data_IF_938216404130
#
_entry.id   IF_938216404130
#
_cell.length_a   1.000
_cell.length_b   1.000
_cell.length_c   1.000
_cell.angle_alpha   90.00
_cell.angle_beta   90.00
_cell.angle_gamma   90.00
#
_symmetry.space_group_name_H-M   'P 1'
#
loop_
_entity.id
_entity.type
_entity.pdbx_description
1 polymer ?
#
# COMPACT_ATOMS: atom_id res chain seq x y z
N UNK A 1 -6.82 -3.99 -10.26
CA UNK A 1 -5.59 -5.16 -10.45
C UNK A 1 -5.47 -5.73 -9.47
N UNK A 2 -5.79 -7.15 -8.59
CA UNK A 2 -5.43 -7.42 -7.34
C UNK A 2 -4.20 -8.77 -7.57
N UNK A 3 -3.48 -8.85 -7.30
CA UNK A 3 -2.56 -10.24 -6.88
C UNK A 3 -2.08 -10.46 -5.59
N UNK A 4 -1.51 -11.82 -5.00
CA UNK A 4 -0.84 -11.69 -3.81
C UNK A 4 0.58 -12.24 -4.22
N UNK A 5 1.46 -11.25 -3.37
CA UNK A 5 2.70 -11.34 -3.49
C UNK A 5 3.23 -13.23 -2.38
N UNK A 6 4.77 -12.42 -1.91
CA UNK A 6 5.04 -13.51 -0.93
C UNK A 6 4.10 -13.15 0.73
N UNK A 7 4.53 -11.85 0.46
CA UNK A 7 3.94 -11.31 1.68
C UNK A 7 2.81 -10.25 2.31
N UNK A 8 2.21 -10.04 0.97
CA UNK A 8 1.26 -8.89 0.79
C UNK A 8 0.21 -9.62 -0.29
N UNK A 9 -0.73 -8.99 0.09
CA UNK A 9 -1.45 -9.16 -0.81
C UNK A 9 -1.98 -7.53 -1.57
N UNK A 10 -2.01 -7.73 -3.20
CA UNK A 10 -1.50 -6.40 -3.57
C UNK A 10 -2.52 -5.97 -4.05
N UNK A 11 -2.91 -4.40 -4.78
CA UNK A 11 -3.85 -3.95 -5.50
C UNK A 11 -3.26 -2.46 -6.05
N UNK A 12 -3.83 -2.42 -7.78
CA UNK A 12 -3.55 -1.67 -8.47
C UNK A 12 -4.57 -0.62 -9.16
N UNK A 13 -4.56 0.52 -8.98
CA UNK A 13 -5.65 1.25 -9.99
C UNK A 13 -4.83 1.15 -11.60
N UNK A 14 -5.68 1.71 -12.62
CA UNK A 14 -5.39 2.09 -13.99
C UNK A 14 -4.37 3.21 -14.07
N UNK A 15 -3.44 3.65 -14.74
CA UNK A 15 -2.50 4.65 -15.34
C UNK A 15 -3.31 5.25 -15.91
N UNK A 16 -3.99 6.29 -16.53
CA UNK A 16 -4.50 6.74 -17.48
C UNK A 16 -4.04 7.39 -18.03
N UNK A 17 -2.19 7.44 -18.11
CA UNK A 17 -1.28 7.52 -19.10
C UNK A 17 -0.88 6.56 -19.93
N UNK A 18 -1.13 4.86 -19.05
CA UNK A 18 -0.84 3.90 -20.07
C UNK A 18 -1.90 2.79 -20.14
N UNK A 19 -3.15 3.07 -19.92
CA UNK A 19 -4.50 2.45 -19.86
C UNK A 19 -4.44 1.06 -19.03
N UNK A 20 -3.40 0.77 -17.83
CA UNK A 20 -3.44 -0.09 -17.60
C UNK A 20 -2.16 0.22 -15.78
N UNK A 21 -2.09 -1.17 -14.90
CA UNK A 21 -1.47 -0.46 -14.05
C UNK A 21 -0.20 0.09 -14.45
N UNK A 22 0.37 0.99 -13.56
CA UNK A 22 1.87 1.88 -13.73
C UNK A 22 2.75 0.63 -13.18
N UNK A 23 3.86 -0.03 -14.38
CA UNK A 23 4.89 -1.26 -13.99
C UNK A 23 5.90 -0.77 -12.76
N UNK A 24 6.25 0.75 -12.58
CA UNK A 24 7.24 1.22 -12.15
C UNK A 24 6.65 1.56 -10.89
N UNK A 25 5.14 1.56 -10.44
CA UNK A 25 5.04 1.51 -8.88
C UNK A 25 4.33 -0.06 -8.63
N UNK A 26 4.57 -0.80 -9.59
CA UNK A 26 4.22 -2.06 -9.24
C UNK A 26 5.54 -2.49 -8.42
N UNK A 27 6.38 -2.04 -9.73
CA UNK A 27 8.35 -2.78 -9.13
C UNK A 27 8.65 -2.12 -7.52
N UNK A 28 8.46 -0.60 -7.48
CA UNK A 28 8.48 -0.01 -6.22
C UNK A 28 7.50 -1.23 -5.01
N UNK A 29 6.09 -0.71 -5.15
CA UNK A 29 5.81 -1.39 -4.50
C UNK A 29 6.14 -2.59 -3.39
N UNK A 30 6.88 -3.79 -5.04
CA UNK A 30 7.36 -4.67 -4.62
C UNK A 30 8.29 -4.86 -3.44
N UNK A 31 9.19 -3.83 -3.87
CA UNK A 31 10.38 -3.66 -2.95
C UNK A 31 10.45 -2.95 -1.78
N UNK A 32 9.22 -2.04 -1.56
CA UNK A 32 8.92 -1.57 -0.47
C UNK A 32 8.32 -2.72 0.55
N UNK A 33 7.31 -3.77 0.28
CA UNK A 33 7.24 -5.00 0.43
C UNK A 33 7.87 -5.62 0.95
N UNK A 34 9.46 -6.00 0.10
CA UNK A 34 10.02 -7.04 0.82
C UNK A 34 11.20 -6.16 1.82
N UNK A 35 11.54 -4.54 1.59
CA UNK A 35 11.76 -3.70 3.18
C UNK A 35 10.62 -3.87 4.07
N UNK A 36 10.01 -3.38 4.02
CA UNK A 36 8.99 -3.49 5.36
C UNK A 36 9.05 -5.09 6.05
N UNK A 37 9.35 -6.17 5.06
CA UNK A 37 9.29 -7.72 5.80
C UNK A 37 10.54 -7.61 6.16
N UNK A 38 11.19 -7.24 5.90
CA UNK A 38 12.85 -7.24 6.61
C UNK A 38 13.02 -6.26 7.58
N UNK A 39 12.89 -4.72 7.75
CA UNK A 39 12.53 -4.48 8.72
C UNK A 39 11.96 -4.72 10.00
N UNK A 40 10.65 -5.16 9.61
CA UNK A 40 9.71 -5.70 11.19
C UNK A 40 10.79 -6.22 11.98
N UNK A 41 11.38 -7.25 12.24
CA UNK A 41 12.05 -8.05 13.50
C UNK A 41 13.37 -6.81 14.22
N UNK A 42 13.32 -5.72 14.16
CA UNK A 42 14.44 -4.62 13.78
C UNK A 42 13.26 -3.00 14.05
N UNK A 43 13.07 -2.78 14.07
CA UNK A 43 11.94 -2.02 14.29
C UNK A 43 10.30 -2.00 15.26
N UNK A 44 9.57 -1.00 15.84
CA UNK A 44 8.63 -1.32 16.30
C UNK A 44 7.24 -0.82 15.38
N UNK A 45 5.99 -1.22 15.50
CA UNK A 45 4.91 -1.83 15.31
C UNK A 45 4.52 -0.66 14.30
N UNK A 46 4.84 1.17 14.95
CA UNK A 46 4.68 2.23 14.37
C UNK A 46 5.58 2.32 13.43
N UNK A 47 6.54 1.78 12.75
CA UNK A 47 7.50 2.16 12.49
C UNK A 47 6.98 2.43 10.63
N UNK A 48 7.63 3.86 10.24
CA UNK A 48 7.09 4.52 9.22
C UNK A 48 7.64 5.07 7.88
N UNK A 49 8.19 4.50 6.80
CA UNK A 49 8.85 5.54 6.04
C UNK A 49 7.65 5.71 5.13
N UNK A 50 8.19 7.15 4.67
CA UNK A 50 7.78 8.04 3.45
C UNK A 50 8.89 8.49 2.48
N UNK A 51 8.37 9.03 1.59
CA UNK A 51 9.32 9.67 0.49
C UNK A 51 8.47 9.73 -0.26
N UNK A 52 9.65 10.49 -1.63
CA UNK A 52 9.36 10.80 -2.92
C UNK A 52 10.35 10.58 -4.15
N UNK A 53 9.74 9.81 -4.86
CA UNK A 53 10.52 9.22 -6.13
C UNK A 53 9.87 9.76 -7.39
N UNK A 54 10.64 9.67 -8.88
CA UNK A 54 10.39 9.60 -9.93
C UNK A 54 9.95 8.59 -10.44
N UNK A 55 8.79 7.91 -11.10
CA UNK A 55 8.47 6.93 -11.92
C UNK A 55 8.72 7.10 -12.92
N UNK A 56 9.38 6.06 -14.23
CA UNK A 56 10.29 6.11 -15.53
C UNK A 56 9.36 4.82 -16.33
N UNK A 57 8.23 4.67 -15.99
CA UNK A 57 7.13 4.16 -16.73
C UNK A 57 6.49 4.67 -17.82
N UNK A 58 6.11 5.73 -17.84
CA UNK A 58 5.46 6.88 -19.06
C UNK A 58 6.65 7.80 -19.17
N UNK A 59 6.62 7.87 -20.73
CA UNK A 59 7.10 8.84 -21.54
C UNK A 59 7.82 10.37 -20.91
N UNK A 60 6.68 10.68 -20.27
CA UNK A 60 6.45 12.49 -19.01
C UNK A 60 7.29 12.07 -17.62
N UNK A 61 7.75 10.85 -17.51
CA UNK A 61 7.90 10.60 -16.06
C UNK A 61 6.77 11.01 -15.16
N UNK A 62 7.16 10.49 -13.97
CA UNK A 62 6.04 10.62 -12.48
C UNK A 62 6.23 10.71 -11.59
N UNK A 63 5.96 11.79 -10.92
CA UNK A 63 6.14 12.07 -9.35
C UNK A 63 5.26 11.11 -8.77
N UNK A 64 5.71 10.12 -7.81
CA UNK A 64 5.35 9.77 -6.81
C UNK A 64 5.44 9.72 -5.24
N UNK A 65 4.77 9.88 -4.51
CA UNK A 65 5.01 10.05 -3.16
C UNK A 65 4.28 8.51 -2.73
N UNK A 66 5.28 7.38 -1.29
CA UNK A 66 4.94 6.77 -0.64
C UNK A 66 5.11 6.77 0.78
N UNK A 67 4.36 5.47 1.26
CA UNK A 67 4.08 5.71 2.45
C UNK A 67 4.16 4.20 2.72
N UNK A 68 5.07 3.67 3.94
CA UNK A 68 4.89 2.42 3.95
C UNK A 68 5.43 2.06 5.78
N UNK A 69 4.48 1.28 6.16
CA UNK A 69 4.08 0.32 7.56
C UNK A 69 4.25 -0.88 7.38
N UNK A 70 4.19 -1.44 8.57
CA UNK A 70 4.07 -2.58 8.89
C UNK A 70 2.30 -3.15 8.66
N UNK A 71 1.95 -2.31 8.58
CA UNK A 71 0.37 -2.64 8.36
C UNK A 71 0.07 -1.99 6.86
N UNK A 72 0.59 -1.48 6.13
CA UNK A 72 0.18 -0.74 4.63
C UNK A 72 1.32 0.01 3.69
N UNK A 73 1.66 -0.32 2.58
CA UNK A 73 2.17 0.13 1.63
C UNK A 73 0.81 0.86 0.81
N UNK A 74 1.66 2.19 0.62
CA UNK A 74 0.90 2.83 -0.95
C UNK A 74 2.03 3.62 -1.24
N UNK A 75 1.64 3.54 -2.78
CA UNK A 75 2.21 4.38 -3.47
C UNK A 75 1.56 5.56 -4.50
N UNK A 76 1.44 6.51 -4.47
CA UNK A 76 0.41 7.78 -4.98
C UNK A 76 1.15 8.26 -6.15
N UNK A 77 0.36 8.18 -7.39
CA UNK A 77 1.00 8.86 -9.20
C UNK A 77 0.61 10.02 -9.12
N UNK A 78 1.99 10.71 -9.92
CA UNK A 78 1.49 11.96 -10.24
C UNK A 78 0.68 12.83 -9.02
N UNK A 79 1.39 13.10 -8.41
CA UNK A 79 0.60 14.04 -6.75
C UNK A 79 1.77 15.03 -6.74
N UNK A 80 1.51 16.21 -6.26
CA UNK A 80 2.09 17.23 -5.64
C UNK A 80 2.96 16.83 -4.65
N UNK A 81 3.62 17.68 -4.29
CA UNK A 81 4.65 17.34 -2.75
C UNK A 81 3.83 17.93 -1.94
N UNK A 82 2.67 19.22 -2.51
CA UNK A 82 1.61 20.11 -1.47
C UNK A 82 0.30 18.83 -0.99
N UNK A 83 0.25 17.73 -1.41
CA UNK A 83 -0.77 16.85 -1.05
C UNK A 83 -0.65 16.82 0.17
N UNK A 84 -2.07 16.80 1.17
CA UNK A 84 -1.97 16.45 2.36
C UNK A 84 -2.40 14.87 2.39
N UNK A 85 -1.71 13.95 3.08
CA UNK A 85 -1.23 12.49 3.24
C UNK A 85 -3.02 11.96 3.43
N UNK A 86 -3.44 12.35 4.87
CA UNK A 86 -4.61 12.36 4.75
C UNK A 86 -6.02 12.38 3.69
N UNK A 87 -5.70 13.28 2.74
CA UNK A 87 -6.68 13.19 1.64
C UNK A 87 -6.15 11.93 0.65
N UNK A 88 -4.96 11.81 0.40
CA UNK A 88 -4.61 10.29 -0.15
C UNK A 88 -5.11 9.81 0.15
N UNK A 89 -4.83 9.40 1.49
CA UNK A 89 -4.93 7.83 2.60
C UNK A 89 -6.97 7.69 1.86
N UNK A 90 -7.53 8.69 2.64
CA UNK A 90 -8.88 8.53 2.36
C UNK A 90 -9.56 8.38 0.95
N UNK A 91 -8.28 9.09 -0.32
CA UNK A 91 -9.06 8.55 -1.78
C UNK A 91 -8.68 7.14 -1.86
N UNK A 92 -7.21 6.16 -1.35
CA UNK A 92 -6.98 5.13 -1.47
C UNK A 92 -7.79 4.31 -0.77
N UNK A 93 -8.47 5.06 0.75
CA UNK A 93 -9.59 4.25 0.79
C UNK A 93 -10.37 3.43 -0.52
N UNK A 94 -11.25 4.80 -0.44
CA UNK A 94 -12.08 4.76 -1.51
C UNK A 94 -11.88 3.99 -2.59
N UNK A 95 -11.02 3.95 -3.20
CA UNK A 95 -10.64 3.19 -4.42
C UNK A 95 -10.25 1.23 -4.15
N UNK A 96 -10.20 0.80 -2.95
CA UNK A 96 -10.17 0.09 -2.50
C UNK A 96 -11.10 -0.87 -1.74
N UNK A 97 -11.55 0.14 -0.91
CA UNK A 97 -12.79 -0.26 0.04
C UNK A 97 -14.32 -0.74 -0.96
N UNK A 98 -15.00 -2.50 -0.12
CA UNK A 98 -16.14 -1.97 -0.87
C UNK A 98 -17.24 -1.34 -0.31
N UNK A 99 -16.68 -0.63 0.84
CA UNK A 99 -17.76 -0.20 1.91
C UNK A 99 -18.42 1.50 1.17
N UNK A 100 -19.64 1.37 1.59
CA UNK A 100 -20.05 2.88 1.54
C UNK A 100 -19.29 4.08 1.54
N UNK A 101 -18.99 5.07 0.99
CA UNK A 101 -18.11 5.68 1.98
C UNK A 101 -19.12 7.34 1.96
N UNK A 102 -19.30 7.90 2.71
CA UNK A 102 -19.93 9.34 3.20
C UNK A 102 -19.12 10.28 2.02
N UNK A 103 -20.38 10.86 1.16
CA UNK A 103 -19.86 11.60 0.84
C UNK A 103 -18.51 12.66 0.83
N UNK A 104 -17.42 12.50 0.04
CA UNK A 104 -15.84 13.13 0.12
C UNK A 104 -16.11 14.73 -0.63
N UNK A 105 -15.83 15.59 0.25
CA UNK A 105 -15.98 17.00 -0.81
C UNK A 105 -14.63 16.81 -1.29
N UNK A 106 -15.34 17.11 -3.33
CA UNK A 106 -14.31 16.84 -4.03
C UNK A 106 -12.97 17.28 -4.14
N UNK A 107 -11.65 17.09 -3.71
CA UNK A 107 -10.84 17.51 -3.90
C UNK A 107 -10.30 18.63 -5.02
N UNK A 108 -9.51 19.44 -5.27
CA UNK A 108 -9.17 20.11 -6.30
C UNK A 108 -8.25 18.71 -7.00
N UNK A 109 -8.39 19.03 -8.23
CA UNK A 109 -7.64 18.00 -9.26
C UNK A 109 -6.13 18.31 -9.08
N UNK A 110 -5.40 19.15 -8.63
CA UNK A 110 -4.33 19.29 -8.50
C UNK A 110 -3.50 18.23 -7.33
N UNK A 111 -4.52 17.70 -6.60
CA UNK A 111 -4.04 16.71 -5.81
C UNK A 111 -4.46 15.49 -5.95
N UNK A 112 -4.94 14.80 -6.46
CA UNK A 112 -5.52 13.71 -6.83
C UNK A 112 -4.62 12.67 -7.47
N UNK A 113 -3.89 11.68 -7.44
CA UNK A 113 -3.20 10.85 -7.72
C UNK A 113 -4.01 10.04 -9.26
N UNK A 114 -2.93 9.96 -10.22
CA UNK A 114 -3.60 9.95 -11.44
C UNK A 114 -3.32 8.26 -11.95
N UNK A 115 -2.87 7.47 -10.90
CA UNK A 115 -2.83 6.23 -10.16
C UNK A 115 -2.73 5.92 -8.43
N UNK A 116 -3.10 4.97 -8.12
CA UNK A 116 -2.76 4.21 -6.85
C UNK A 116 -2.12 2.77 -6.80
N UNK A 117 -1.32 2.25 -6.22
CA UNK A 117 -0.85 1.16 -5.69
C UNK A 117 -0.91 0.51 -4.53
N UNK A 118 -1.37 -0.01 -3.51
CA UNK A 118 -1.33 -0.47 -2.50
C UNK A 118 -1.16 -2.42 -1.97
N UNK A 119 -0.21 -2.57 -0.89
CA UNK A 119 -0.06 -3.72 -0.51
C UNK A 119 -0.38 -3.89 1.16
N UNK A 120 -1.43 -4.83 1.19
CA UNK A 120 -1.95 -5.46 2.69
C UNK A 120 -0.86 -6.75 3.08
N UNK A 121 -0.36 -6.46 4.24
CA UNK A 121 0.22 -8.01 4.87
C UNK A 121 -0.67 -9.35 4.58
N UNK A 122 -0.58 -10.07 4.64
CA UNK A 122 -0.96 -11.68 4.30
C UNK A 122 -1.12 -11.57 5.65
N UNK A 123 -2.14 -11.97 6.05
CA UNK A 123 -2.85 -13.03 7.68
C UNK A 123 -2.42 -13.71 7.14
N UNK A 124 -1.14 -13.99 7.89
CA UNK A 124 -0.57 -15.69 8.48
C UNK A 124 -1.73 -15.83 9.49
N UNK A 125 -3.04 -16.95 8.77
CA UNK A 125 -3.45 -17.33 9.79
C UNK A 125 -2.72 -18.58 11.05
N UNK A 126 -2.59 -17.91 12.22
CA UNK A 126 -1.88 -18.34 13.26
C UNK A 126 -2.71 -19.63 13.54
N UNK A 127 -2.09 -20.71 12.95
CA UNK A 127 -2.60 -21.69 13.93
C UNK A 127 -2.19 -21.92 15.39
N UNK A 128 -3.15 -21.64 15.72
CA UNK A 128 -2.39 -21.93 17.74
C UNK A 128 -2.67 -23.73 17.80
N UNK A 129 -1.39 -23.74 17.82
CA UNK A 129 -0.84 -24.78 18.57
C UNK A 129 -1.60 -24.61 19.77
N UNK A 130 -2.62 -25.86 19.93
CA UNK A 130 -3.36 -26.05 21.58
C UNK A 130 -2.55 -27.01 21.98
N UNK A 131 -0.95 -26.74 22.69
CA UNK A 131 -0.16 -27.84 23.46
C UNK A 131 -1.12 -28.43 24.35
N UNK A 132 -2.18 -28.77 24.47
CA UNK A 132 -2.94 -29.45 25.68
C UNK A 132 -2.00 -30.24 26.27
N UNK A 133 -0.91 -30.42 27.38
CA UNK A 133 -0.50 -30.96 27.98
C UNK A 133 -0.90 -30.94 29.45
N UNK A 134 -0.97 -32.27 30.11
CA UNK A 134 -0.84 -32.37 31.70
C UNK A 134 -2.25 -32.62 32.20
N UNK A 135 -3.10 -33.87 32.44
CA UNK A 135 -3.07 -34.16 33.54
C UNK A 135 -3.11 -35.84 33.59
N UNK A 136 -2.12 -36.34 33.96
CA UNK A 136 -2.35 -38.13 34.99
C UNK A 136 -3.23 -37.48 35.91
N UNK A 137 -3.36 -38.62 36.65
CA UNK A 137 -3.56 -39.14 37.83
C UNK A 137 -3.30 -40.62 38.62
N UNK A 138 -3.02 -40.02 39.39
CA UNK A 138 -2.07 -40.86 40.40
C UNK A 138 -3.28 -42.50 41.07
#
# INVERSE_FOLDING_TARGET
MIWTGETHEMAATHCPKLGRPCPAALEMLQALSAAMTQAKPVTQDDFEMTGHSTLKACGAGCQARFVASHAQIRVFCDVSDSAEQKVLDQLADAMFSNDLIPSIARPSSDHLPCAVAQALPLQIATTRHIDTALRQPV
#
